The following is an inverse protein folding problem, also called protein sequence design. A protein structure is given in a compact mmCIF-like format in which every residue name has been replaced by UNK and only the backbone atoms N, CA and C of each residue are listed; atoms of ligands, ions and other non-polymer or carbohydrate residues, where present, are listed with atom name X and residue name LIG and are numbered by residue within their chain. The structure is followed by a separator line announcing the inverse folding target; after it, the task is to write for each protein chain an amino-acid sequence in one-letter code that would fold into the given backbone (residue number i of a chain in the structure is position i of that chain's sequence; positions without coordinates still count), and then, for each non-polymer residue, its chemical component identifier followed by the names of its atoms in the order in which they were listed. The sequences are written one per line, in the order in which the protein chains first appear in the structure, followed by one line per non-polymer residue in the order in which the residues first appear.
data_IF_134232708875
#
_entry.id   IF_134232708875
#
_cell.length_a   1.000
_cell.length_b   1.000
_cell.length_c   1.000
_cell.angle_alpha   90.00
_cell.angle_beta   90.00
_cell.angle_gamma   90.00
#
_symmetry.space_group_name_H-M   'P 1'
#
loop_
_entity.id
_entity.type
_entity.pdbx_description
1 polymer ?
#
# COMPACT_ATOMS: atom_id res chain seq x y z
N UNK A 1 10.78 -2.90 42.72
CA UNK A 1 11.38 -3.09 41.16
C UNK A 1 10.09 -4.13 40.77
N UNK A 2 9.38 -4.29 40.71
CA UNK A 2 8.23 -4.97 40.24
C UNK A 2 8.57 -5.42 38.61
N UNK A 3 9.35 -6.79 38.28
CA UNK A 3 8.99 -7.76 36.73
C UNK A 3 8.02 -7.38 36.50
N UNK A 4 7.67 -6.52 35.32
CA UNK A 4 6.76 -6.64 34.84
C UNK A 4 6.84 -7.63 33.28
N UNK A 5 5.93 -8.61 34.22
CA UNK A 5 5.64 -9.83 33.24
C UNK A 5 5.41 -9.35 31.95
N UNK A 6 6.31 -9.74 30.85
CA UNK A 6 6.10 -10.08 29.43
C UNK A 6 5.43 -10.83 29.41
N UNK A 7 4.59 -10.62 28.97
CA UNK A 7 3.67 -11.53 28.25
C UNK A 7 3.79 -11.89 26.90
N UNK A 8 3.84 -12.93 26.53
CA UNK A 8 4.69 -13.95 25.25
C UNK A 8 3.19 -13.58 24.58
N UNK A 9 2.62 -12.62 24.18
CA UNK A 9 1.50 -12.10 23.05
C UNK A 9 2.42 -12.94 21.74
N UNK A 10 2.05 -13.64 21.24
CA UNK A 10 2.13 -14.32 19.78
C UNK A 10 1.92 -13.27 18.44
N UNK A 11 2.54 -12.13 18.66
CA UNK A 11 2.77 -11.25 17.79
C UNK A 11 2.25 -11.65 16.72
N UNK A 12 0.87 -10.61 15.85
CA UNK A 12 0.18 -11.22 14.98
C UNK A 12 1.06 -10.65 13.97
N UNK A 13 0.63 -11.40 12.66
CA UNK A 13 2.50 -11.49 11.62
C UNK A 13 1.82 -9.63 11.17
N UNK A 14 1.03 -9.00 10.81
CA UNK A 14 0.78 -7.65 10.69
C UNK A 14 1.57 -6.56 11.60
N UNK A 15 1.76 -7.08 13.17
CA UNK A 15 1.86 -6.28 14.50
C UNK A 15 3.90 -6.09 13.86
N UNK A 16 3.92 -7.95 13.63
CA UNK A 16 5.41 -8.22 13.43
C UNK A 16 6.21 -7.17 12.17
N UNK A 17 5.08 -6.95 11.21
CA UNK A 17 5.65 -5.78 9.76
C UNK A 17 5.53 -4.20 10.45
N UNK A 18 4.42 -3.56 11.26
CA UNK A 18 4.60 -2.45 11.69
C UNK A 18 5.27 -2.52 12.33
N UNK A 19 6.08 -3.23 13.10
CA UNK A 19 7.80 -3.22 13.98
C UNK A 19 8.70 -3.18 13.22
N UNK A 20 8.51 -4.04 12.15
CA UNK A 20 9.68 -3.94 11.35
C UNK A 20 9.31 -2.63 10.40
N UNK A 21 8.48 -1.92 9.94
CA UNK A 21 8.29 -1.06 9.20
C UNK A 21 8.67 0.25 10.33
N UNK A 22 8.75 0.47 11.51
CA UNK A 22 9.49 1.66 12.14
C UNK A 22 10.50 1.74 12.35
N UNK A 23 10.92 0.37 12.76
CA UNK A 23 12.46 0.26 12.82
C UNK A 23 13.21 0.71 11.50
N UNK A 24 12.72 0.53 10.17
CA UNK A 24 13.34 1.38 8.99
C UNK A 24 12.53 1.94 8.26
N UNK A 25 12.22 3.06 9.27
CA UNK A 25 10.43 3.82 8.45
C UNK A 25 11.40 4.32 7.22
N UNK A 26 12.08 5.31 7.11
CA UNK A 26 12.32 6.07 6.21
C UNK A 26 12.95 5.50 4.75
N UNK A 27 13.47 4.69 4.79
CA UNK A 27 13.62 3.56 3.87
C UNK A 27 12.56 2.37 3.24
N UNK A 28 11.68 2.16 4.40
CA UNK A 28 10.66 1.67 3.83
C UNK A 28 9.61 2.08 3.16
N UNK A 29 9.49 3.33 3.95
CA UNK A 29 8.64 4.41 2.98
C UNK A 29 8.82 4.75 1.51
N UNK A 30 10.24 5.10 1.08
CA UNK A 30 11.02 5.21 0.44
C UNK A 30 10.56 3.97 -0.69
N UNK A 31 10.71 2.90 -0.72
CA UNK A 31 11.09 1.84 -0.99
C UNK A 31 9.30 1.31 -1.09
N UNK A 32 8.48 1.41 -0.44
CA UNK A 32 7.14 1.22 -0.62
C UNK A 32 6.08 2.20 -1.18
N UNK A 33 6.71 3.50 -1.27
CA UNK A 33 6.35 4.23 -2.53
C UNK A 33 6.70 4.60 -3.93
N UNK A 34 7.92 4.16 -3.90
CA UNK A 34 8.47 3.89 -5.28
C UNK A 34 7.45 2.08 -6.10
N UNK A 35 7.76 1.26 -5.29
CA UNK A 35 6.56 0.44 -5.48
C UNK A 35 5.26 0.51 -5.95
N UNK A 36 4.70 1.21 -4.76
CA UNK A 36 3.46 1.69 -5.36
C UNK A 36 2.78 2.40 -6.77
N UNK A 37 4.44 3.26 -6.87
CA UNK A 37 4.02 4.14 -8.06
C UNK A 37 4.49 3.28 -8.79
N UNK A 38 5.25 2.43 -9.04
CA UNK A 38 5.19 1.26 -10.38
C UNK A 38 4.29 0.86 -10.75
N UNK A 39 3.65 0.19 -9.44
CA UNK A 39 2.66 -0.44 -10.28
C UNK A 39 1.53 -0.09 -10.27
N UNK A 40 0.82 1.03 -9.61
CA UNK A 40 0.01 2.06 -10.59
C UNK A 40 -0.04 2.51 -11.43
N UNK A 41 1.62 2.84 -12.00
CA UNK A 41 1.29 3.38 -13.12
C UNK A 41 1.22 2.02 -14.54
N UNK A 42 1.42 0.98 -13.48
CA UNK A 42 0.98 -0.51 -14.90
C UNK A 42 -0.75 -0.48 -15.24
N UNK A 43 -1.29 -0.39 -13.83
CA UNK A 43 -3.04 -0.16 -13.73
C UNK A 43 -3.69 0.59 -14.60
N UNK A 44 -2.50 1.88 -14.26
CA UNK A 44 -3.19 2.97 -14.92
C UNK A 44 -3.04 3.32 -16.70
N UNK A 45 -1.70 2.41 -16.85
CA UNK A 45 -1.40 2.04 -18.66
C UNK A 45 -2.85 1.26 -18.80
N UNK A 46 -3.10 0.22 -18.38
CA UNK A 46 -3.79 -0.58 -18.75
C UNK A 46 -5.80 0.05 -18.99
N UNK A 47 -6.00 0.91 -17.98
CA UNK A 47 -7.25 1.08 -17.85
C UNK A 47 -7.13 2.34 -19.35
N UNK A 48 -6.08 2.86 -19.49
CA UNK A 48 -6.01 3.93 -20.69
C UNK A 48 -5.79 3.43 -22.11
N UNK A 49 -5.46 2.36 -22.00
CA UNK A 49 -5.37 1.22 -23.26
C UNK A 49 -6.73 0.68 -23.03
N UNK A 50 -7.74 0.50 -22.25
CA UNK A 50 -9.21 0.06 -22.76
C UNK A 50 -10.13 1.21 -22.50
N UNK A 51 -9.66 2.45 -22.63
CA UNK A 51 -10.68 3.95 -22.33
C UNK A 51 -11.58 3.70 -21.35
N UNK A 52 -10.83 3.30 -20.33
CA UNK A 52 -11.48 3.40 -19.11
C UNK A 52 -11.31 4.55 -18.44
N UNK A 53 -11.72 5.71 -18.61
CA UNK A 53 -11.31 6.65 -17.47
C UNK A 53 -12.15 6.97 -16.30
N UNK A 54 -12.88 5.66 -15.72
CA UNK A 54 -13.11 5.82 -14.41
C UNK A 54 -12.41 4.59 -13.71
N UNK A 55 -12.20 3.57 -14.36
CA UNK A 55 -10.99 2.80 -13.85
C UNK A 55 -9.39 4.01 -13.51
N UNK A 56 -8.91 4.54 -14.70
CA UNK A 56 -8.11 5.26 -14.23
C UNK A 56 -8.04 6.13 -13.56
N UNK A 57 -8.91 6.89 -13.27
CA UNK A 57 -9.72 7.95 -12.58
C UNK A 57 -9.20 7.21 -10.50
N UNK A 58 -9.75 6.37 -10.46
CA UNK A 58 -9.88 5.34 -9.13
C UNK A 58 -8.35 4.91 -9.40
N UNK A 59 -8.06 4.03 -9.82
CA UNK A 59 -6.65 4.01 -9.84
C UNK A 59 -5.20 4.99 -9.10
N UNK A 60 -5.36 6.25 -10.16
CA UNK A 60 -4.69 6.88 -9.79
C UNK A 60 -4.67 8.03 -8.21
N UNK A 61 -6.72 7.77 -7.66
CA UNK A 61 -6.32 8.60 -7.05
C UNK A 61 -5.89 7.54 -5.55
N UNK A 62 -6.44 6.09 -5.86
CA UNK A 62 -6.27 5.15 -5.19
C UNK A 62 -4.30 5.02 -4.79
N UNK A 63 -3.85 5.01 -5.72
CA UNK A 63 -2.38 5.11 -5.82
C UNK A 63 -2.03 6.62 -5.08
N UNK A 64 -2.22 7.69 -5.17
CA UNK A 64 -1.58 8.50 -4.52
C UNK A 64 -2.28 8.88 -2.97
N UNK A 65 -3.35 8.55 -2.85
CA UNK A 65 -3.67 8.40 -1.25
C UNK A 65 -2.80 7.46 -0.60
N UNK A 66 -2.01 6.52 -1.17
CA UNK A 66 -1.13 5.68 -0.26
C UNK A 66 0.05 6.21 -0.77
N UNK A 67 0.58 6.37 -1.38
CA UNK A 67 1.45 7.83 -1.93
C UNK A 67 1.92 8.99 -0.79
N UNK A 68 0.80 10.13 -1.06
CA UNK A 68 0.64 10.61 0.30
C UNK A 68 0.72 10.44 1.70
N UNK A 69 0.13 9.37 2.69
CA UNK A 69 -0.15 9.20 3.37
C UNK A 69 1.82 8.65 3.81
N UNK A 70 2.69 8.11 3.14
CA UNK A 70 4.16 8.29 2.82
C UNK A 70 4.59 9.41 3.27
N UNK A 71 4.26 10.38 2.30
CA UNK A 71 4.88 11.66 2.41
C UNK A 71 4.84 12.41 3.34
N UNK A 72 3.39 12.14 3.50
CA UNK A 72 2.44 12.96 5.04
C UNK A 72 3.34 12.36 6.23
N UNK A 73 4.06 11.30 6.12
CA UNK A 73 4.48 10.15 7.10
C UNK A 73 4.13 10.05 8.19
N UNK A 74 2.66 9.49 7.76
CA UNK A 74 1.48 9.02 8.61
C UNK A 74 2.19 7.56 9.75
N UNK A 75 1.53 7.48 11.10
CA UNK A 75 1.45 6.22 11.41
C UNK A 75 1.60 5.12 10.70
N UNK A 76 2.53 4.06 10.70
CA UNK A 76 3.38 2.80 9.94
C UNK A 76 1.90 2.24 9.95
N UNK A 77 1.20 2.18 10.85
CA UNK A 77 -0.21 1.09 10.57
C UNK A 77 -0.96 1.37 9.37
N UNK A 78 -1.33 2.58 9.70
CA UNK A 78 -1.96 3.65 8.25
C UNK A 78 -1.45 3.53 6.78
N UNK A 79 -0.01 3.91 7.21
CA UNK A 79 0.43 3.71 5.96
C UNK A 79 0.43 2.19 5.48
N UNK A 80 1.24 1.16 6.10
CA UNK A 80 0.66 -0.26 5.48
C UNK A 80 -0.38 -0.63 5.46
N UNK A 81 -1.81 -0.14 5.97
CA UNK A 81 -3.25 -0.65 5.71
C UNK A 81 -3.68 0.19 4.23
N UNK A 82 -3.13 1.46 3.75
CA UNK A 82 -3.48 2.16 2.96
C UNK A 82 -2.74 1.35 1.45
N UNK A 83 -1.33 1.16 1.47
CA UNK A 83 -0.25 0.65 1.02
C UNK A 83 -1.09 -1.40 0.61
N UNK A 84 -1.91 -1.82 1.14
CA UNK A 84 -2.12 -3.30 0.97
C UNK A 84 -3.63 -2.80 0.44
N UNK A 85 -4.49 -2.14 0.69
CA UNK A 85 -5.69 -1.96 -0.14
C UNK A 85 -5.39 -1.03 -1.27
N UNK A 86 -4.20 -0.03 -1.43
CA UNK A 86 -3.89 0.34 -2.99
C UNK A 86 -3.73 -0.74 -3.83
N UNK A 87 -2.59 -1.52 -3.68
CA UNK A 87 -2.44 -3.23 -4.16
C UNK A 87 -3.48 -3.87 -4.63
N UNK A 88 -4.27 -4.43 -3.30
CA UNK A 88 -5.87 -4.96 -4.00
C UNK A 88 -6.43 -4.58 -4.61
N UNK A 89 -6.29 -3.00 -4.53
CA UNK A 89 -7.59 -2.43 -5.50
C UNK A 89 -7.20 -2.24 -7.19
N UNK A 90 -5.44 -1.90 -7.07
CA UNK A 90 -4.72 -1.77 -8.42
C UNK A 90 -4.81 -3.03 -9.20
N UNK A 91 -4.63 -4.45 -8.23
CA UNK A 91 -4.57 -5.53 -8.88
C UNK A 91 -5.86 -6.21 -9.49
N UNK A 92 -7.33 -5.59 -8.56
CA UNK A 92 -8.44 -5.90 -9.09
C UNK A 92 -8.72 -4.89 -10.55
N UNK A 93 -8.25 -3.96 -10.96
CA UNK A 93 -8.40 -3.22 -11.92
C UNK A 93 -7.47 -3.77 -12.93
N UNK A 94 -6.54 -4.18 -13.03
CA UNK A 94 -5.56 -4.92 -13.80
C UNK A 94 -6.46 -5.79 -14.55
N UNK A 95 -7.01 -6.94 -13.46
CA UNK A 95 -8.09 -8.07 -13.87
C UNK A 95 -8.86 -7.81 -14.67
N UNK A 96 -9.47 -6.57 -14.02
CA UNK A 96 -10.80 -6.52 -15.09
C UNK A 96 -10.50 -6.16 -16.61
N UNK A 97 -9.49 -5.19 -16.15
CA UNK A 97 -8.99 -4.54 -17.70
C UNK A 97 -8.06 -5.85 -18.22
N UNK A 98 -7.91 -6.63 -17.89
CA UNK A 98 -7.49 -7.79 -18.75
C UNK A 98 -8.31 -8.94 -19.19
N UNK A 99 -9.40 -8.98 -18.44
CA UNK A 99 -11.37 -9.28 -19.36
C UNK A 99 -11.49 -8.60 -19.78
N UNK A 100 -11.48 -7.59 -20.15
CA UNK A 100 -12.30 -6.28 -20.85
C UNK A 100 -11.72 -6.17 -22.17
N UNK A 101 -10.04 -6.36 -22.22
CA UNK A 101 -9.39 -6.24 -23.45
C UNK A 101 -10.18 -7.61 -24.32
#
# INVERSE_FOLDING_TARGET
MKASETSKTNLNWFQKQIASFERSRFGAMAALLTAQSCFGSVAAMYSLKTQSYVLLAICANITMASNGAFIAQVSAKWCLILFYLSVILNLGILIINFFIR
#
